data_IF_474416474395
#
_entry.id   IF_474416474395
#
_cell.length_a   1.000
_cell.length_b   1.000
_cell.length_c   1.000
_cell.angle_alpha   90.00
_cell.angle_beta   90.00
_cell.angle_gamma   90.00
#
_symmetry.space_group_name_H-M   'P 1'
#
loop_
_entity.id
_entity.type
_entity.pdbx_description
1 polymer ?
#
# COMPACT_ATOMS: atom_id res chain seq x y z
N UNK A 1 23.10 -32.17 -48.08
CA UNK A 1 22.05 -30.90 -47.67
C UNK A 1 21.18 -31.41 -46.84
N UNK A 2 21.27 -31.12 -45.18
CA UNK A 2 20.27 -31.02 -44.09
C UNK A 2 20.71 -30.20 -43.14
N UNK A 3 19.96 -29.13 -42.93
CA UNK A 3 20.65 -27.85 -41.99
C UNK A 3 19.68 -28.41 -40.73
N UNK A 4 20.37 -27.95 -39.65
CA UNK A 4 19.37 -27.63 -38.16
C UNK A 4 18.84 -28.50 -37.21
N UNK A 5 18.68 -28.41 -36.17
CA UNK A 5 18.93 -27.30 -35.42
C UNK A 5 19.76 -27.35 -34.14
N UNK A 6 20.37 -26.13 -33.56
CA UNK A 6 20.48 -25.74 -32.53
C UNK A 6 19.78 -25.92 -30.81
N UNK A 7 19.35 -26.85 -30.19
CA UNK A 7 18.35 -26.62 -29.01
C UNK A 7 18.82 -25.57 -28.24
N UNK A 8 18.37 -24.12 -28.09
CA UNK A 8 18.60 -22.82 -27.71
C UNK A 8 17.29 -23.56 -26.07
N UNK A 9 18.41 -23.73 -25.18
CA UNK A 9 17.36 -24.40 -23.77
C UNK A 9 17.24 -22.94 -23.38
N UNK A 10 16.03 -22.29 -22.91
CA UNK A 10 15.24 -21.07 -22.84
C UNK A 10 15.16 -20.71 -21.27
N UNK A 11 16.46 -20.30 -20.56
CA UNK A 11 16.44 -19.96 -18.82
C UNK A 11 14.81 -19.45 -18.54
N UNK A 12 14.28 -20.39 -17.67
CA UNK A 12 13.29 -19.54 -17.24
C UNK A 12 13.89 -18.78 -16.48
N UNK A 13 13.22 -17.54 -16.17
CA UNK A 13 13.47 -16.59 -14.92
C UNK A 13 12.75 -17.11 -14.01
N UNK A 14 13.35 -17.01 -12.42
CA UNK A 14 12.68 -17.29 -11.57
C UNK A 14 11.40 -16.61 -11.18
N UNK A 15 10.32 -17.06 -10.78
CA UNK A 15 9.13 -16.47 -9.97
C UNK A 15 9.55 -15.84 -8.73
N UNK A 16 10.47 -14.54 -8.48
CA UNK A 16 10.80 -13.58 -7.82
C UNK A 16 10.30 -13.31 -6.83
N UNK A 17 8.74 -14.24 -6.41
CA UNK A 17 8.37 -13.35 -5.94
C UNK A 17 7.56 -14.84 -4.67
N UNK A 18 7.76 -14.76 -3.53
CA UNK A 18 6.78 -15.90 -2.91
C UNK A 18 5.54 -15.45 -3.27
N UNK A 19 4.93 -16.66 -3.35
CA UNK A 19 2.88 -16.53 -3.37
C UNK A 19 2.75 -16.19 -1.86
N UNK A 20 3.23 -16.21 -1.12
CA UNK A 20 3.25 -15.96 0.50
C UNK A 20 2.89 -14.37 0.87
N UNK A 21 3.91 -13.80 -0.16
CA UNK A 21 4.14 -12.46 0.65
C UNK A 21 2.93 -11.39 -0.54
N UNK A 22 2.63 -11.95 -1.90
CA UNK A 22 0.85 -11.58 -2.22
C UNK A 22 -0.28 -11.80 -1.48
N UNK A 23 0.15 -12.84 -0.87
CA UNK A 23 -1.62 -13.05 0.21
C UNK A 23 -1.67 -12.41 1.38
N UNK A 24 0.14 -12.06 1.64
CA UNK A 24 -0.40 -11.39 3.46
C UNK A 24 -0.62 -10.23 2.47
N UNK A 25 -0.45 -9.22 2.01
CA UNK A 25 -0.73 -8.47 1.08
C UNK A 25 -2.36 -7.88 0.68
N UNK A 26 -3.11 -9.07 0.70
CA UNK A 26 -4.38 -9.11 -0.16
C UNK A 26 -5.56 -9.18 1.44
N UNK A 27 -4.91 -9.08 2.50
CA UNK A 27 -5.47 -9.02 3.89
C UNK A 27 -5.30 -8.48 5.04
N UNK A 28 -4.26 -7.57 4.38
CA UNK A 28 -4.20 -6.27 5.33
C UNK A 28 -4.61 -5.04 5.20
N UNK A 29 -5.67 -4.31 6.00
CA UNK A 29 -6.23 -3.37 5.65
C UNK A 29 -5.74 -1.90 6.16
N UNK A 30 -4.94 -1.25 5.21
CA UNK A 30 -4.66 0.22 5.64
C UNK A 30 -5.13 1.29 6.28
N UNK A 31 -4.95 1.72 7.08
CA UNK A 31 -5.71 2.76 7.99
C UNK A 31 -4.67 3.53 8.15
N UNK A 32 -5.38 5.14 7.73
CA UNK A 32 -4.54 6.48 8.09
C UNK A 32 -4.30 6.25 9.52
N UNK A 33 -3.28 6.75 10.53
CA UNK A 33 -2.60 6.51 12.05
C UNK A 33 -3.06 7.98 12.05
N UNK A 34 -4.25 9.12 11.59
CA UNK A 34 -4.22 10.34 12.03
C UNK A 34 -5.63 11.11 11.87
N UNK A 35 -5.99 9.96 10.44
CA UNK A 35 -7.83 10.10 10.21
C UNK A 35 -8.61 9.19 10.36
N UNK A 36 -7.91 8.19 10.55
CA UNK A 36 -8.82 6.93 10.16
C UNK A 36 -9.25 6.05 9.12
N UNK A 37 -9.07 7.19 7.92
CA UNK A 37 -9.51 6.53 6.18
C UNK A 37 -8.93 5.45 6.24
N UNK A 38 -9.73 4.60 5.56
CA UNK A 38 -9.09 2.86 4.64
C UNK A 38 -8.71 3.52 3.36
N UNK A 39 -7.37 2.68 3.23
CA UNK A 39 -7.08 2.38 1.75
C UNK A 39 -8.13 1.30 1.05
N UNK A 40 -8.67 1.50 0.42
CA UNK A 40 -9.26 0.57 -0.77
C UNK A 40 -8.52 0.13 -1.79
N UNK A 41 -7.71 -0.37 -1.73
CA UNK A 41 -6.82 -1.00 -2.83
C UNK A 41 -7.57 -1.95 -3.86
N UNK A 42 -8.61 -2.19 -3.82
CA UNK A 42 -9.31 -3.35 -4.59
C UNK A 42 -10.25 -2.66 -5.45
N UNK A 43 -10.75 -1.46 -5.32
CA UNK A 43 -11.44 -0.94 -5.85
C UNK A 43 -11.36 0.38 -6.71
N UNK A 44 -9.81 0.66 -6.39
CA UNK A 44 -8.93 1.89 -6.91
C UNK A 44 -8.95 1.76 -8.44
N UNK A 45 -8.58 2.76 -9.24
CA UNK A 45 -7.82 2.54 -10.27
C UNK A 45 -6.11 2.54 -10.54
N UNK A 46 -5.60 2.24 -11.00
CA UNK A 46 -4.43 1.99 -11.05
C UNK A 46 -3.73 3.71 -10.72
N UNK A 47 -2.99 4.11 -9.95
CA UNK A 47 -2.45 5.20 -9.53
C UNK A 47 -3.51 6.48 -9.06
N UNK A 48 -4.55 5.55 -8.40
CA UNK A 48 -5.44 6.75 -7.82
C UNK A 48 -5.38 5.95 -6.39
N UNK A 49 -5.58 6.45 -5.14
CA UNK A 49 -5.20 6.05 -3.90
C UNK A 49 -6.86 6.55 -3.20
N UNK A 50 -7.67 5.58 -3.46
CA UNK A 50 -9.48 5.72 -2.28
C UNK A 50 -9.07 5.54 -0.87
N UNK A 51 -8.96 6.56 -0.13
CA UNK A 51 -9.19 6.64 1.07
C UNK A 51 -11.03 6.89 1.70
N UNK A 52 -11.26 5.73 1.77
CA UNK A 52 -12.71 5.63 2.56
C UNK A 52 -12.83 5.86 4.31
N UNK A 53 -14.12 6.49 4.41
CA UNK A 53 -14.29 6.21 5.77
C UNK A 53 -14.78 4.71 5.78
N UNK A 54 -14.86 4.24 7.10
CA UNK A 54 -15.39 2.93 7.80
C UNK A 54 -16.51 2.82 7.43
N UNK A 55 -17.77 3.42 7.32
CA UNK A 55 -19.24 3.50 7.17
C UNK A 55 -18.85 3.21 5.79
N UNK A 56 -18.10 4.10 4.62
CA UNK A 56 -18.33 3.95 3.15
C UNK A 56 -17.85 2.57 2.96
N UNK A 57 -16.59 2.14 4.21
CA UNK A 57 -15.68 0.72 3.53
C UNK A 57 -16.78 -0.30 3.51
N UNK A 58 -17.80 -0.14 4.61
CA UNK A 58 -18.74 -1.44 5.15
C UNK A 58 -20.11 -1.55 4.34
N UNK A 59 -20.38 -0.06 4.09
CA UNK A 59 -20.99 0.23 2.48
C UNK A 59 -21.11 -0.89 1.17
N UNK A 60 -19.46 -0.22 0.89
CA UNK A 60 -18.89 -1.07 -0.14
C UNK A 60 -18.50 -2.77 0.01
N UNK A 61 -18.51 -3.31 0.42
CA UNK A 61 -17.72 -4.40 0.87
C UNK A 61 -18.73 -5.03 1.82
N UNK A 62 -19.61 -5.04 2.59
CA UNK A 62 -20.31 -5.86 3.45
C UNK A 62 -20.06 -6.15 4.54
N UNK A 63 -18.47 -5.93 4.88
CA UNK A 63 -17.73 -6.53 6.24
C UNK A 63 -17.40 -5.11 7.17
N UNK A 64 -17.44 -5.48 8.45
CA UNK A 64 -16.70 -4.56 9.31
C UNK A 64 -15.24 -4.49 8.89
N UNK A 65 -14.81 -2.97 8.62
CA UNK A 65 -13.24 -2.94 8.87
C UNK A 65 -12.51 -3.56 10.13
N UNK A 66 -13.28 -3.61 11.81
CA UNK A 66 -12.29 -4.09 12.90
C UNK A 66 -12.44 -5.59 12.52
N UNK A 67 -13.05 -6.27 11.66
CA UNK A 67 -12.57 -7.70 11.73
C UNK A 67 -11.44 -8.25 10.41
N UNK A 68 -10.92 -6.76 9.87
CA UNK A 68 -10.06 -7.32 9.06
C UNK A 68 -8.86 -6.93 9.92
N UNK A 69 -7.92 -7.34 9.71
CA UNK A 69 -6.36 -7.27 10.40
C UNK A 69 -6.21 -5.90 9.31
N UNK A 70 -5.55 -4.61 10.57
CA UNK A 70 -5.29 -3.57 10.05
C UNK A 70 -3.66 -3.31 9.91
N UNK A 71 -2.99 -2.72 9.19
CA UNK A 71 -2.10 -2.10 8.99
C UNK A 71 -2.10 -0.20 9.19
N UNK A 72 -1.24 -0.07 9.82
CA UNK A 72 -1.08 1.43 10.06
C UNK A 72 -0.20 2.25 9.24
N UNK A 73 -0.88 3.39 8.47
CA UNK A 73 0.07 4.33 7.19
C UNK A 73 -0.47 5.60 7.51
N UNK A 74 -0.80 6.24 6.71
CA UNK A 74 -0.96 7.89 6.39
C UNK A 74 -1.52 7.80 5.21
N UNK A 75 -2.82 8.56 5.18
CA UNK A 75 -3.08 9.08 4.00
C UNK A 75 -2.36 10.40 3.07
N UNK A 76 -2.37 10.91 1.89
CA UNK A 76 -1.20 11.83 1.46
C UNK A 76 -1.69 13.25 1.94
N UNK A 77 -3.04 13.37 1.93
CA UNK A 77 -3.27 14.43 2.89
C UNK A 77 -2.38 14.73 4.90
N UNK A 78 -2.54 13.37 5.45
CA UNK A 78 -2.01 13.33 6.74
C UNK A 78 -0.80 13.40 6.64
N UNK A 79 -0.03 12.46 5.57
CA UNK A 79 1.50 12.35 5.59
C UNK A 79 2.22 13.67 5.29
N UNK A 80 1.37 14.79 4.54
CA UNK A 80 1.36 16.29 4.05
C UNK A 80 2.29 17.09 5.21
N UNK A 81 0.68 17.00 6.03
CA UNK A 81 0.83 17.54 7.75
C UNK A 81 1.76 16.96 8.77
N UNK A 82 2.17 15.71 8.62
CA UNK A 82 3.14 15.68 9.32
C UNK A 82 4.38 15.73 9.14
N UNK A 83 4.52 15.78 7.95
CA UNK A 83 6.06 16.47 7.35
C UNK A 83 6.01 17.88 7.40
N UNK A 84 5.24 18.66 7.31
CA UNK A 84 5.15 20.14 7.89
C UNK A 84 5.60 20.37 9.12
N UNK A 85 4.37 19.24 10.26
CA UNK A 85 5.20 19.50 11.79
C UNK A 85 6.28 19.01 11.85
N UNK A 86 6.91 18.09 11.37
CA UNK A 86 8.43 18.16 11.62
C UNK A 86 9.16 18.48 11.18
N UNK A 87 8.94 19.44 10.11
CA UNK A 87 9.91 20.86 9.65
C UNK A 87 10.16 21.60 10.20
N UNK A 88 9.01 22.08 11.47
CA UNK A 88 8.28 23.15 12.21
C UNK A 88 9.15 22.90 13.39
N UNK A 89 9.01 21.91 14.26
CA UNK A 89 9.62 21.26 14.82
C UNK A 89 11.03 21.62 15.40
N UNK A 90 11.59 20.87 14.04
CA UNK A 90 13.12 21.10 13.51
C UNK A 90 13.94 22.56 13.32
N UNK A 91 13.17 23.46 13.09
CA UNK A 91 13.56 24.67 13.28
C UNK A 91 13.36 25.46 14.13
N UNK A 92 12.13 24.69 15.31
CA UNK A 92 12.64 25.55 16.50
C UNK A 92 13.15 25.00 17.51
N UNK A 93 13.86 24.23 16.98
CA UNK A 93 15.24 23.55 17.90
C UNK A 93 16.36 24.05 17.30
N UNK A 94 16.35 24.07 16.21
CA UNK A 94 17.57 25.22 15.53
C UNK A 94 17.51 25.95 15.87
N UNK A 95 16.44 26.73 16.28
CA UNK A 95 16.79 28.38 16.86
C UNK A 95 17.09 28.31 18.40
N UNK A 96 16.76 27.20 18.45
CA UNK A 96 17.09 27.32 20.41
C UNK A 96 18.33 26.84 20.75
N UNK A 97 19.29 26.21 20.25
CA UNK A 97 20.83 25.72 19.83
C UNK A 97 22.11 27.41 20.33
#
# INVERSE_FOLDING_TARGET
MSHEGVSVQRAARPPSASMNDLFIASTLLPVCCVCGLIRDDRRCPPGLDCWLTQRTYRAAHGIDPSEIAQTHTYCPECFTKVQESVRQYFREIGISS
#
